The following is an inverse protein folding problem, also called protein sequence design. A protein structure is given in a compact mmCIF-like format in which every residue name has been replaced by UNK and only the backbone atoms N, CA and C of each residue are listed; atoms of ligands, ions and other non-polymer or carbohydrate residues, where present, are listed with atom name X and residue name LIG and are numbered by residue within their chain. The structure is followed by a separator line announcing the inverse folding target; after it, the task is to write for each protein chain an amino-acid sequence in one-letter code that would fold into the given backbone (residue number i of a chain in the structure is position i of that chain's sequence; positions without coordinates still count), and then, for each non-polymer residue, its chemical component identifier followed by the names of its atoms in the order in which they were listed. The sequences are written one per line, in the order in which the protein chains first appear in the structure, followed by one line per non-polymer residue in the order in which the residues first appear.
data_IF_986003206771
#
_entry.id   IF_986003206771
#
_cell.length_a   1.000
_cell.length_b   1.000
_cell.length_c   1.000
_cell.angle_alpha   90.00
_cell.angle_beta   90.00
_cell.angle_gamma   90.00
#
_symmetry.space_group_name_H-M   'P 1'
#
loop_
_entity.id
_entity.type
_entity.pdbx_description
1 polymer ?
#
# COMPACT_ATOMS: atom_id res chain seq x y z
N UNK A 1 -51.08 -50.28 6.81
CA UNK A 1 -51.05 -51.55 7.42
C UNK A 1 -49.61 -51.23 8.74
N UNK A 2 -50.03 -51.54 9.99
CA UNK A 2 -48.64 -51.70 11.27
C UNK A 2 -47.66 -51.42 11.17
N UNK A 3 -47.34 -50.53 12.28
CA UNK A 3 -47.70 -50.57 13.75
C UNK A 3 -46.09 -49.90 14.70
N UNK A 4 -46.78 -49.06 15.63
CA UNK A 4 -46.03 -48.57 16.53
C UNK A 4 -45.06 -49.64 17.43
N UNK A 5 -43.60 -48.91 17.63
CA UNK A 5 -43.60 -49.36 18.98
C UNK A 5 -42.53 -47.95 19.91
N UNK A 6 -43.14 -47.17 20.71
CA UNK A 6 -42.63 -46.68 21.94
C UNK A 6 -41.98 -47.34 22.93
N UNK A 7 -40.50 -46.98 23.42
CA UNK A 7 -40.35 -46.94 24.52
C UNK A 7 -39.80 -45.60 25.07
N UNK A 8 -39.97 -45.51 26.48
CA UNK A 8 -40.18 -44.49 27.47
C UNK A 8 -39.17 -44.83 28.57
N UNK A 9 -38.33 -43.70 28.93
CA UNK A 9 -38.41 -43.43 30.51
C UNK A 9 -37.27 -44.19 30.90
N UNK A 10 -36.02 -42.83 31.53
CA UNK A 10 -36.22 -42.97 33.38
C UNK A 10 -35.17 -41.87 33.42
N UNK A 11 -35.97 -40.65 34.66
CA UNK A 11 -35.12 -39.83 35.23
C UNK A 11 -34.30 -40.58 35.87
N UNK A 12 -32.92 -39.61 36.50
CA UNK A 12 -32.27 -39.49 37.12
C UNK A 12 -32.32 -37.65 38.11
N UNK A 13 -32.95 -37.05 38.95
CA UNK A 13 -32.67 -36.00 39.42
C UNK A 13 -31.66 -36.35 40.51
N UNK A 14 -30.91 -35.23 40.46
CA UNK A 14 -29.60 -35.02 41.42
C UNK A 14 -29.61 -33.21 41.99
N UNK A 15 -30.02 -33.18 43.06
CA UNK A 15 -30.26 -31.64 43.10
C UNK A 15 -29.13 -31.40 44.23
N UNK A 16 -28.25 -29.97 44.25
CA UNK A 16 -27.75 -29.28 45.09
C UNK A 16 -27.71 -27.56 44.80
N UNK A 17 -28.51 -26.96 45.13
CA UNK A 17 -28.33 -25.69 46.24
C UNK A 17 -27.25 -24.93 45.56
N UNK A 18 -27.59 -23.77 45.60
CA UNK A 18 -27.52 -22.29 45.83
C UNK A 18 -26.37 -21.83 46.14
N UNK A 19 -25.52 -20.99 45.97
CA UNK A 19 -25.51 -19.67 46.29
C UNK A 19 -25.53 -18.26 45.00
N UNK A 20 -26.60 -17.40 45.10
CA UNK A 20 -26.79 -15.99 44.17
C UNK A 20 -25.72 -14.84 44.93
N UNK A 21 -24.92 -13.89 43.89
CA UNK A 21 -24.55 -13.17 44.10
C UNK A 21 -24.97 -12.64 42.82
N UNK A 22 -25.72 -11.17 43.26
CA UNK A 22 -26.50 -10.76 41.72
C UNK A 22 -25.18 -9.55 41.89
N UNK A 23 -24.39 -9.47 40.92
CA UNK A 23 -24.34 -8.09 40.19
C UNK A 23 -23.83 -8.04 38.67
N UNK A 24 -24.74 -6.86 38.82
CA UNK A 24 -25.04 -6.27 37.17
C UNK A 24 -23.86 -6.00 36.88
N UNK A 25 -23.34 -6.32 35.72
CA UNK A 25 -22.04 -5.71 34.89
C UNK A 25 -23.00 -5.48 33.43
N UNK A 26 -22.86 -4.42 32.81
CA UNK A 26 -23.36 -3.66 31.44
C UNK A 26 -23.03 -4.69 30.70
N UNK A 27 -23.66 -5.28 29.63
CA UNK A 27 -23.08 -5.82 28.48
C UNK A 27 -22.44 -4.40 28.00
N UNK A 28 -20.71 -4.83 27.74
CA UNK A 28 -19.84 -4.27 27.03
C UNK A 28 -19.99 -5.38 25.53
N UNK A 29 -20.15 -5.29 24.40
CA UNK A 29 -19.79 -6.54 23.45
C UNK A 29 -18.47 -5.53 23.00
N UNK A 30 -17.20 -6.49 24.17
CA UNK A 30 -15.88 -6.27 23.21
C UNK A 30 -15.91 -7.23 22.15
N UNK A 31 -14.76 -6.99 21.24
CA UNK A 31 -14.95 -8.11 20.30
C UNK A 31 -13.87 -9.43 21.48
N UNK A 32 -13.98 -10.36 21.01
CA UNK A 32 -13.04 -11.41 22.20
C UNK A 32 -12.03 -11.42 21.17
N UNK A 33 -10.51 -11.00 21.41
CA UNK A 33 -9.58 -11.02 21.39
C UNK A 33 -9.13 -12.19 22.73
N UNK A 34 -7.96 -13.40 22.42
CA UNK A 34 -7.91 -14.16 23.31
C UNK A 34 -7.65 -13.73 24.38
N UNK A 35 -8.37 -13.71 25.59
CA UNK A 35 -8.37 -13.65 27.29
C UNK A 35 -7.78 -13.82 28.05
N UNK A 36 -6.81 -14.49 27.40
CA UNK A 36 -5.57 -15.16 28.10
C UNK A 36 -4.31 -14.33 28.49
N UNK A 37 -4.19 -13.33 27.44
CA UNK A 37 -2.86 -12.67 27.26
C UNK A 37 -1.85 -13.57 26.99
N UNK A 38 -2.10 -14.76 26.55
CA UNK A 38 -0.67 -15.37 25.66
C UNK A 38 -1.28 -15.45 24.18
N UNK A 39 0.40 -14.87 23.57
CA UNK A 39 0.25 -15.25 22.52
C UNK A 39 0.01 -16.64 21.36
N UNK A 40 -0.76 -16.59 20.53
CA UNK A 40 -0.75 -17.75 19.38
C UNK A 40 0.75 -18.38 19.48
N UNK A 41 0.76 -19.40 18.85
CA UNK A 41 2.14 -20.11 18.47
C UNK A 41 2.71 -19.60 16.96
N UNK A 42 1.66 -19.44 15.93
CA UNK A 42 2.23 -18.89 14.90
C UNK A 42 1.72 -17.50 14.46
N UNK A 43 2.26 -16.51 13.82
CA UNK A 43 2.10 -15.63 13.30
C UNK A 43 2.04 -15.86 11.77
N UNK A 44 1.09 -15.56 10.87
CA UNK A 44 1.08 -15.27 9.77
C UNK A 44 0.99 -14.37 8.40
N UNK A 45 1.59 -13.53 8.04
CA UNK A 45 1.77 -12.23 7.52
C UNK A 45 1.86 -12.67 5.80
N UNK A 46 0.64 -12.40 5.17
CA UNK A 46 0.72 -11.60 3.67
C UNK A 46 1.05 -10.58 3.10
N UNK A 47 2.04 -11.20 2.15
CA UNK A 47 3.00 -9.82 1.45
C UNK A 47 2.36 -10.44 0.01
N UNK A 48 2.76 -9.71 -0.73
CA UNK A 48 2.93 -9.60 -2.64
C UNK A 48 4.30 -9.48 -2.71
N UNK A 49 5.02 -9.42 -2.02
CA UNK A 49 6.84 -9.07 -2.74
C UNK A 49 7.80 -9.11 -1.16
N UNK A 50 9.09 -9.33 -1.18
CA UNK A 50 10.17 -9.67 -0.41
C UNK A 50 10.12 -8.17 0.73
N UNK A 51 9.80 -6.96 0.11
CA UNK A 51 10.24 -5.64 0.58
C UNK A 51 9.45 -5.19 2.43
N UNK A 52 8.55 -5.91 2.67
CA UNK A 52 7.98 -6.12 3.80
C UNK A 52 8.65 -6.66 4.72
N UNK A 53 8.94 -7.88 3.76
CA UNK A 53 9.77 -9.18 4.95
C UNK A 53 10.88 -9.16 4.99
N UNK A 54 11.71 -8.63 3.83
CA UNK A 54 13.38 -8.02 4.50
C UNK A 54 13.49 -6.89 5.32
N UNK A 55 12.68 -6.11 5.61
CA UNK A 55 12.49 -5.08 6.63
C UNK A 55 12.07 -5.83 8.21
N UNK A 56 11.30 -6.78 8.00
CA UNK A 56 11.25 -7.37 9.19
C UNK A 56 12.20 -8.51 9.19
N UNK A 57 12.70 -8.97 8.81
CA UNK A 57 13.76 -10.11 8.50
C UNK A 57 14.82 -9.64 9.49
N UNK A 58 15.31 -8.76 8.31
CA UNK A 58 16.83 -7.61 8.52
C UNK A 58 16.60 -6.69 10.14
N UNK A 59 15.89 -5.91 10.26
CA UNK A 59 15.64 -5.02 11.39
C UNK A 59 14.84 -5.21 12.65
N UNK A 60 13.41 -6.35 12.51
CA UNK A 60 12.95 -6.28 13.63
C UNK A 60 13.93 -7.59 14.90
N UNK A 61 13.75 -6.85 15.63
CA UNK A 61 15.02 -7.49 17.27
C UNK A 61 14.24 -8.75 17.44
N UNK A 62 15.24 -9.56 17.85
CA UNK A 62 14.95 -11.08 18.12
C UNK A 62 14.45 -12.08 16.69
N UNK A 63 14.26 -11.27 15.52
CA UNK A 63 14.16 -12.24 14.48
C UNK A 63 15.05 -13.37 13.96
N UNK A 64 14.64 -14.57 14.06
CA UNK A 64 15.38 -15.32 13.50
C UNK A 64 15.22 -16.19 12.36
N UNK A 65 15.64 -16.02 11.20
CA UNK A 65 15.62 -17.32 10.28
C UNK A 65 15.54 -18.30 10.06
N UNK A 66 14.39 -19.30 9.65
CA UNK A 66 14.33 -20.80 9.61
C UNK A 66 14.67 -21.28 8.48
N UNK A 67 14.11 -20.72 7.71
CA UNK A 67 13.67 -21.25 5.87
C UNK A 67 13.39 -19.90 5.13
N UNK A 68 12.99 -19.90 3.21
CA UNK A 68 12.86 -19.03 2.95
C UNK A 68 11.42 -18.25 3.26
N UNK A 69 10.45 -19.05 3.69
CA UNK A 69 9.09 -18.65 4.05
C UNK A 69 8.98 -18.79 5.88
N UNK A 70 9.89 -19.06 6.32
CA UNK A 70 9.60 -19.41 8.03
C UNK A 70 10.54 -18.17 8.86
N UNK A 71 10.28 -18.20 10.35
CA UNK A 71 11.24 -17.45 10.85
C UNK A 71 10.51 -17.88 12.24
N UNK A 72 11.37 -17.12 13.32
CA UNK A 72 10.66 -16.79 14.79
C UNK A 72 11.46 -15.71 15.22
N UNK A 73 10.21 -14.79 15.86
CA UNK A 73 10.09 -14.01 16.99
C UNK A 73 10.01 -14.53 18.94
N UNK A 74 11.03 -14.96 19.52
CA UNK A 74 10.64 -15.58 20.45
C UNK A 74 10.31 -16.73 20.37
N UNK A 75 9.01 -17.64 21.12
CA UNK A 75 8.66 -19.13 20.64
C UNK A 75 7.51 -18.83 19.64
N UNK A 76 7.26 -17.67 19.02
CA UNK A 76 6.15 -17.65 17.69
C UNK A 76 6.76 -18.13 16.77
N UNK A 77 6.52 -18.93 15.67
CA UNK A 77 6.75 -19.21 14.71
C UNK A 77 6.33 -18.15 13.20
N UNK A 78 7.04 -17.36 12.95
CA UNK A 78 6.51 -16.51 12.30
C UNK A 78 6.18 -17.34 10.64
N UNK A 79 5.69 -17.44 9.74
CA UNK A 79 5.07 -17.80 8.62
C UNK A 79 4.88 -16.11 7.58
N UNK A 80 5.44 -16.60 6.64
CA UNK A 80 5.29 -15.73 5.15
C UNK A 80 4.61 -16.34 4.07
N UNK A 81 3.68 -15.62 4.06
CA UNK A 81 2.34 -16.05 3.06
C UNK A 81 2.49 -15.35 1.71
N UNK A 82 3.84 -15.27 0.70
CA UNK A 82 4.23 -14.30 -0.28
C UNK A 82 2.88 -14.98 -1.40
N UNK A 83 2.58 -13.85 -2.12
CA UNK A 83 1.89 -14.12 -3.50
C UNK A 83 1.86 -12.85 -4.16
N UNK A 84 2.81 -13.17 -5.26
CA UNK A 84 3.12 -11.88 -6.53
C UNK A 84 1.97 -11.23 -6.67
N UNK A 85 1.62 -10.01 -6.83
CA UNK A 85 0.51 -9.51 -7.44
C UNK A 85 0.41 -9.30 -9.00
N UNK A 86 0.50 -10.31 -9.22
CA UNK A 86 0.27 -10.18 -10.91
C UNK A 86 -1.42 -10.72 -11.36
N UNK A 87 -1.98 -10.00 -12.13
CA UNK A 87 -3.22 -10.25 -12.06
C UNK A 87 -4.28 -10.52 -11.03
N UNK A 88 -4.37 -9.42 -9.69
CA UNK A 88 -4.75 -9.10 -8.69
C UNK A 88 -4.65 -11.04 -8.06
N UNK A 89 -3.45 -11.72 -8.13
CA UNK A 89 -3.80 -12.96 -7.65
C UNK A 89 -3.65 -13.24 -5.96
N UNK A 90 -2.39 -11.49 -5.65
CA UNK A 90 -2.67 -11.19 -4.33
C UNK A 90 -3.92 -11.11 -3.35
N UNK A 91 -4.89 -10.07 -4.08
CA UNK A 91 -5.60 -10.31 -3.49
C UNK A 91 -7.07 -11.07 -3.47
N UNK A 92 -7.25 -11.73 -4.69
CA UNK A 92 -8.04 -13.16 -4.79
C UNK A 92 -7.85 -13.81 -3.63
N UNK A 93 -6.60 -13.90 -3.37
CA UNK A 93 -5.66 -15.00 -2.04
C UNK A 93 -6.15 -14.50 -0.70
N UNK A 94 -5.78 -13.43 -0.73
CA UNK A 94 -6.21 -12.45 0.53
C UNK A 94 -7.49 -12.67 1.07
N UNK A 95 -8.55 -11.82 -0.30
CA UNK A 95 -9.73 -12.44 -0.18
C UNK A 95 -10.18 -13.94 0.72
N UNK A 96 -10.17 -14.52 -0.21
CA UNK A 96 -10.32 -15.92 0.15
C UNK A 96 -9.77 -16.41 1.45
N UNK A 97 -8.61 -16.08 1.92
CA UNK A 97 -8.29 -16.33 3.53
C UNK A 97 -9.01 -15.55 4.22
N UNK A 98 -9.14 -14.14 4.18
CA UNK A 98 -10.31 -13.62 5.03
C UNK A 98 -11.48 -13.69 5.18
N UNK A 99 -12.02 -14.59 4.40
CA UNK A 99 -13.45 -15.17 4.27
C UNK A 99 -13.45 -16.72 5.12
N UNK A 100 -12.13 -17.11 5.33
CA UNK A 100 -12.15 -17.97 6.60
C UNK A 100 -11.71 -17.53 8.15
N UNK A 101 -11.32 -16.43 8.48
CA UNK A 101 -10.83 -16.05 9.21
C UNK A 101 -11.32 -16.19 10.88
N UNK A 102 -12.94 -16.36 10.74
CA UNK A 102 -13.66 -16.33 11.62
C UNK A 102 -13.52 -17.71 12.39
N UNK A 103 -14.10 -18.68 11.46
CA UNK A 103 -13.64 -20.44 11.47
C UNK A 103 -12.04 -20.76 11.43
N UNK A 104 -10.95 -20.17 10.98
CA UNK A 104 -9.97 -20.55 11.30
C UNK A 104 -8.90 -21.24 12.71
N UNK A 105 -8.47 -22.20 12.70
CA UNK A 105 -7.75 -22.34 14.01
C UNK A 105 -6.90 -21.27 14.63
N UNK A 106 -6.18 -21.73 15.24
CA UNK A 106 -5.53 -20.55 16.08
C UNK A 106 -4.47 -20.04 15.57
N UNK A 107 -3.59 -21.01 15.03
CA UNK A 107 -2.40 -20.98 14.19
C UNK A 107 -2.32 -21.02 12.72
N UNK A 108 -3.44 -21.21 12.31
CA UNK A 108 -3.96 -20.61 11.22
C UNK A 108 -4.78 -19.23 10.58
N UNK A 109 -4.99 -18.66 11.33
CA UNK A 109 -5.22 -17.13 11.55
C UNK A 109 -4.77 -16.25 10.92
N UNK A 110 -4.78 -15.47 9.47
CA UNK A 110 -4.29 -14.49 9.40
C UNK A 110 -3.85 -13.49 10.83
N UNK A 111 -2.33 -12.79 10.71
CA UNK A 111 -2.41 -11.78 11.79
C UNK A 111 -2.41 -10.29 11.50
N UNK A 112 -1.38 -10.71 10.34
CA UNK A 112 -0.61 -9.51 9.34
C UNK A 112 -1.35 -9.87 7.86
N UNK A 113 -1.48 -9.05 7.39
CA UNK A 113 -1.92 -8.55 5.97
C UNK A 113 -1.52 -7.03 5.37
N UNK A 114 -0.59 -7.13 4.25
CA UNK A 114 -0.40 -5.65 3.39
C UNK A 114 -1.21 -5.12 2.53
N UNK A 115 -1.66 -4.14 2.42
CA UNK A 115 -2.62 -3.03 1.81
C UNK A 115 -1.25 -2.05 0.79
N UNK A 116 -1.97 -1.98 -0.16
CA UNK A 116 -1.66 -0.56 -1.24
C UNK A 116 -2.68 0.08 -1.48
N UNK A 117 -1.98 1.17 -2.15
CA UNK A 117 -2.98 2.59 -1.46
C UNK A 117 -4.27 2.63 -2.74
N UNK A 118 -4.07 1.83 -3.38
CA UNK A 118 -4.85 1.72 -4.94
C UNK A 118 -6.35 0.66 -4.72
N UNK A 119 -5.72 0.31 -3.73
CA UNK A 119 -6.89 -0.69 -2.87
C UNK A 119 -7.17 -1.00 -1.42
N UNK A 120 -6.28 -0.43 -0.77
CA UNK A 120 -6.56 -0.08 0.68
C UNK A 120 -8.00 -0.22 0.81
N UNK A 121 -8.91 0.91 0.54
CA UNK A 121 -10.33 1.16 1.03
C UNK A 121 -11.04 -0.32 0.78
N UNK A 122 -10.87 -1.33 0.24
CA UNK A 122 -11.28 -2.57 -0.05
C UNK A 122 -11.17 -3.79 0.87
N UNK A 123 -9.97 -3.35 1.99
CA UNK A 123 -10.30 -4.02 3.19
C UNK A 123 -10.19 -3.47 4.42
N UNK A 124 -9.88 -1.51 4.29
CA UNK A 124 -10.40 -1.33 5.93
C UNK A 124 -11.48 -0.68 6.10
N UNK A 125 -12.53 -0.81 5.13
CA UNK A 125 -14.08 -0.69 5.04
C UNK A 125 -14.65 -1.85 5.48
N UNK A 126 -13.86 -2.73 5.76
CA UNK A 126 -14.73 -4.17 6.28
C UNK A 126 -14.22 -4.19 7.69
N UNK A 127 -15.21 -5.24 8.17
CA UNK A 127 -14.84 -5.82 9.62
C UNK A 127 -13.79 -7.35 9.55
N UNK A 128 -13.33 -6.75 8.26
CA UNK A 128 -11.77 -8.23 8.26
C UNK A 128 -10.93 -7.51 9.02
N UNK A 129 -10.51 -5.96 9.11
CA UNK A 129 -9.54 -5.33 9.01
C UNK A 129 -9.76 -4.35 10.94
N UNK A 130 -8.90 -4.82 11.74
CA UNK A 130 -8.83 -4.46 13.14
C UNK A 130 -8.51 -2.98 12.95
N UNK A 131 -9.54 -2.31 13.88
CA UNK A 131 -8.86 -0.72 14.22
C UNK A 131 -7.45 -1.15 15.11
N UNK A 132 -6.72 0.05 15.03
CA UNK A 132 -5.18 -0.21 15.16
C UNK A 132 -5.29 0.22 17.02
N UNK A 133 -6.44 0.84 17.28
CA UNK A 133 -6.85 1.34 19.07
C UNK A 133 -6.93 0.06 19.33
N UNK A 134 -7.52 -1.15 19.13
CA UNK A 134 -7.83 -2.10 19.24
C UNK A 134 -6.20 -2.89 19.52
N UNK A 135 -5.53 -2.88 19.08
CA UNK A 135 -4.08 -3.44 19.34
C UNK A 135 -3.25 -2.48 20.42
N UNK A 136 -4.04 -1.52 21.14
CA UNK A 136 -3.10 -0.76 22.11
C UNK A 136 -2.60 0.80 21.95
N UNK A 137 -2.84 0.83 19.78
CA UNK A 137 -1.54 1.60 19.55
C UNK A 137 -2.80 3.07 19.71
N UNK A 138 -1.50 4.22 20.31
CA UNK A 138 -2.31 5.73 20.62
C UNK A 138 -2.17 6.56 19.65
N UNK A 139 -3.37 7.62 19.59
CA UNK A 139 -2.93 8.65 18.80
C UNK A 139 -1.26 9.26 18.70
N UNK A 140 -1.08 9.29 20.11
CA UNK A 140 -0.06 10.35 20.34
C UNK A 140 1.18 9.24 19.84
N UNK A 141 1.20 8.34 19.46
CA UNK A 141 2.06 7.19 19.17
C UNK A 141 2.50 7.40 17.72
N UNK A 142 1.21 7.89 16.63
CA UNK A 142 1.11 7.74 15.20
C UNK A 142 1.10 9.25 15.10
N UNK A 143 1.24 10.79 16.17
CA UNK A 143 0.95 11.84 15.67
C UNK A 143 1.81 12.46 14.54
N UNK A 144 3.09 12.20 14.59
CA UNK A 144 4.14 12.23 13.57
C UNK A 144 3.60 11.92 12.16
N UNK A 145 2.98 11.08 11.70
CA UNK A 145 2.94 9.98 10.08
C UNK A 145 2.06 11.15 9.50
N UNK A 146 2.80 11.42 8.38
CA UNK A 146 1.47 12.09 7.32
C UNK A 146 0.28 11.97 7.43
N UNK A 147 -0.73 13.22 7.19
CA UNK A 147 -1.43 12.94 7.27
C UNK A 147 -2.49 11.64 6.38
N UNK A 148 -1.39 12.15 5.03
CA UNK A 148 -2.14 11.12 3.93
C UNK A 148 -1.67 9.93 3.79
N UNK A 149 -0.93 9.74 4.32
CA UNK A 149 -0.83 8.13 4.77
C UNK A 149 -1.79 7.24 6.28
N UNK A 150 -2.13 8.05 6.64
CA UNK A 150 -3.07 7.60 7.67
C UNK A 150 -4.88 7.82 7.36
N UNK A 151 -4.91 8.48 6.19
CA UNK A 151 -6.19 8.80 5.53
C UNK A 151 -6.42 7.78 4.43
N UNK A 152 -5.02 7.34 3.91
CA UNK A 152 -5.54 5.67 3.04
C UNK A 152 -6.05 4.71 3.95
N UNK A 153 -5.33 4.78 5.05
CA UNK A 153 -6.05 3.83 5.57
C UNK A 153 -7.00 3.85 7.03
N UNK A 154 -8.10 5.18 6.60
CA UNK A 154 -8.84 5.48 7.37
C UNK A 154 -10.53 5.05 6.63
N UNK A 155 -11.27 4.06 7.62
CA UNK A 155 -12.18 3.79 6.65
C UNK A 155 -13.15 5.10 6.72
N UNK A 156 -14.39 4.53 6.10
CA UNK A 156 -15.71 5.03 5.98
C UNK A 156 -16.32 6.14 7.09
N UNK A 157 -16.05 5.52 8.34
CA UNK A 157 -16.47 5.91 9.20
C UNK A 157 -15.80 6.46 10.52
N UNK A 158 -14.25 6.86 10.03
CA UNK A 158 -13.43 8.29 9.97
C UNK A 158 -12.31 7.25 11.42
N UNK A 159 -12.43 5.52 11.32
CA UNK A 159 -11.83 4.35 12.10
C UNK A 159 -10.11 4.29 11.50
N UNK A 160 -9.52 4.76 11.84
CA UNK A 160 -7.94 4.17 11.38
C UNK A 160 -7.50 2.60 11.92
N UNK A 161 -7.24 2.36 10.59
CA UNK A 161 -7.54 0.24 10.56
C UNK A 161 -5.64 -0.24 9.86
N UNK A 162 -4.67 0.69 9.69
CA UNK A 162 -3.40 0.19 9.54
C UNK A 162 -2.52 1.36 9.87
N UNK A 163 -1.28 1.05 9.69
CA UNK A 163 0.08 2.09 9.80
C UNK A 163 1.14 1.70 8.08
N UNK A 164 0.89 3.16 7.89
CA UNK A 164 2.32 2.58 6.93
C UNK A 164 3.41 2.58 7.22
N UNK A 165 4.53 2.32 6.59
CA UNK A 165 5.76 2.02 6.62
C UNK A 165 6.84 2.36 5.42
N UNK A 166 5.66 3.46 4.69
CA UNK A 166 6.98 4.09 3.47
C UNK A 166 6.09 4.97 3.25
N UNK A 167 6.61 6.46 3.31
CA UNK A 167 6.21 7.39 2.93
C UNK A 167 6.88 7.38 1.38
N UNK A 168 5.35 7.78 0.36
CA UNK A 168 5.93 8.13 -0.92
C UNK A 168 6.11 8.93 -1.75
N UNK A 169 6.00 9.76 -0.97
CA UNK A 169 6.28 11.45 -1.86
C UNK A 169 6.72 11.78 -3.21
N UNK A 170 6.17 11.72 -4.38
CA UNK A 170 6.60 11.99 -6.18
C UNK A 170 7.52 13.27 -6.02
N UNK A 171 8.66 12.94 -7.15
CA UNK A 171 9.09 14.15 -7.48
C UNK A 171 9.20 14.26 -9.03
N UNK A 172 9.19 14.87 -9.88
CA UNK A 172 10.04 14.56 -11.12
C UNK A 172 11.14 14.48 -11.40
N UNK A 173 11.68 13.56 -11.90
CA UNK A 173 13.25 12.57 -12.06
C UNK A 173 13.29 12.89 -13.74
N UNK A 174 13.90 13.82 -14.11
CA UNK A 174 14.58 13.75 -15.44
C UNK A 174 16.20 13.55 -15.77
N UNK A 175 15.90 13.18 -16.56
CA UNK A 175 17.52 12.54 -18.04
C UNK A 175 18.48 14.18 -17.67
N UNK A 176 19.51 13.87 -17.26
CA UNK A 176 20.42 14.95 -16.86
C UNK A 176 20.95 15.50 -18.20
N UNK A 177 21.64 14.29 -19.20
CA UNK A 177 22.34 14.53 -20.61
C UNK A 177 21.17 15.27 -21.64
N UNK A 178 20.11 14.97 -21.56
CA UNK A 178 19.21 15.94 -22.48
C UNK A 178 18.80 17.18 -21.95
N UNK A 179 18.66 17.50 -20.51
CA UNK A 179 18.57 18.30 -19.63
C UNK A 179 19.57 19.48 -20.07
N UNK A 180 20.97 19.04 -20.21
CA UNK A 180 22.47 20.34 -20.26
C UNK A 180 22.17 19.94 -22.06
N UNK A 181 21.90 19.07 -22.78
CA UNK A 181 21.53 19.41 -24.45
C UNK A 181 20.19 20.45 -24.43
N UNK A 182 19.36 20.34 -24.07
CA UNK A 182 18.12 21.04 -24.72
C UNK A 182 17.64 22.51 -23.83
N UNK A 183 18.10 22.66 -22.47
CA UNK A 183 17.73 23.58 -21.21
C UNK A 183 19.05 24.16 -21.28
N UNK A 184 20.36 23.68 -21.55
CA UNK A 184 21.87 23.84 -20.90
C UNK A 184 22.26 23.62 -19.73
N UNK A 185 21.55 23.02 -19.08
CA UNK A 185 21.65 23.26 -17.51
C UNK A 185 21.12 21.56 -17.28
N UNK A 186 21.89 20.87 -16.22
CA UNK A 186 21.13 19.81 -15.61
C UNK A 186 21.02 20.31 -14.02
N UNK A 187 21.62 21.41 -13.58
CA UNK A 187 21.28 21.60 -12.08
C UNK A 187 20.01 21.69 -11.68
N UNK A 188 19.40 20.82 -10.28
CA UNK A 188 17.69 20.60 -9.93
C UNK A 188 16.96 22.04 -10.12
N UNK A 189 17.76 23.13 -9.52
CA UNK A 189 17.30 24.21 -9.39
C UNK A 189 16.80 24.86 -10.40
N UNK A 190 17.84 25.06 -11.89
CA UNK A 190 17.46 25.66 -12.94
C UNK A 190 16.34 24.29 -13.84
N UNK A 191 16.73 23.40 -13.56
CA UNK A 191 15.64 22.40 -14.44
C UNK A 191 14.61 22.93 -13.65
N UNK A 192 14.11 22.77 -12.36
CA UNK A 192 12.82 23.05 -11.35
C UNK A 192 11.99 24.62 -12.11
N UNK A 193 12.73 25.67 -12.95
CA UNK A 193 12.04 27.04 -13.89
C UNK A 193 11.67 26.75 -14.88
N UNK A 194 11.80 25.25 -15.37
CA UNK A 194 11.38 24.94 -17.28
C UNK A 194 10.19 23.97 -16.58
N UNK A 195 9.83 23.19 -15.55
CA UNK A 195 8.77 22.43 -15.45
C UNK A 195 7.98 22.82 -13.86
N UNK A 196 8.18 24.34 -13.21
CA UNK A 196 7.56 24.63 -12.43
C UNK A 196 5.89 24.46 -12.05
N UNK A 197 5.61 24.42 -13.23
CA UNK A 197 3.53 24.66 -13.38
C UNK A 197 3.22 23.83 -14.87
N UNK A 198 2.35 23.68 -15.00
CA UNK A 198 1.73 22.38 -15.81
C UNK A 198 1.91 23.46 -17.74
N UNK A 199 1.48 25.16 -17.42
CA UNK A 199 1.89 26.01 -19.00
C UNK A 199 3.22 25.76 -18.97
N UNK A 200 4.40 26.06 -18.10
CA UNK A 200 5.40 25.99 -18.05
C UNK A 200 5.98 24.46 -18.39
N UNK A 201 5.65 23.61 -18.11
CA UNK A 201 5.62 21.78 -18.31
C UNK A 201 5.49 21.70 -19.71
N UNK A 202 4.40 21.79 -20.23
CA UNK A 202 3.80 22.08 -21.98
C UNK A 202 4.92 23.21 -22.68
N UNK A 203 5.27 24.11 -22.75
CA UNK A 203 6.22 24.90 -23.22
C UNK A 203 7.71 23.97 -23.22
N UNK A 204 7.78 23.13 -22.18
CA UNK A 204 9.29 22.64 -22.24
C UNK A 204 8.99 21.51 -23.13
N UNK A 205 7.57 20.23 -22.86
CA UNK A 205 7.69 19.18 -23.69
C UNK A 205 7.63 19.32 -25.04
N UNK A 206 7.53 20.91 -25.82
CA UNK A 206 7.33 21.16 -27.27
C UNK A 206 9.09 21.82 -27.57
N UNK A 207 9.91 22.52 -26.68
CA UNK A 207 11.25 22.36 -26.82
C UNK A 207 11.97 20.93 -26.90
N UNK A 208 11.74 19.95 -25.84
CA UNK A 208 12.12 18.74 -26.44
C UNK A 208 11.79 18.21 -27.53
N UNK A 209 10.30 18.06 -28.04
CA UNK A 209 10.12 17.50 -29.07
C UNK A 209 10.95 18.27 -30.47
N UNK A 210 11.12 19.46 -30.24
CA UNK A 210 11.98 20.61 -31.26
C UNK A 210 13.23 19.75 -31.40
N UNK A 211 13.66 19.65 -30.49
CA UNK A 211 14.92 19.00 -30.23
C UNK A 211 15.38 16.94 -30.44
N UNK A 212 14.03 16.77 -30.55
CA UNK A 212 13.72 15.05 -30.78
C UNK A 212 13.65 13.91 -29.42
N UNK A 213 13.60 14.74 -28.31
CA UNK A 213 13.20 13.75 -27.54
C UNK A 213 11.56 13.63 -27.08
N UNK A 214 11.08 13.08 -26.40
CA UNK A 214 9.67 13.22 -25.65
C UNK A 214 10.30 13.65 -24.43
N UNK A 215 9.09 14.66 -24.39
CA UNK A 215 8.77 15.24 -22.50
C UNK A 215 8.40 13.91 -21.33
N UNK A 216 7.83 13.08 -21.61
CA UNK A 216 7.19 11.61 -20.94
C UNK A 216 7.30 10.77 -21.73
N UNK A 217 7.38 8.94 -21.09
CA UNK A 217 7.13 7.99 -21.72
C UNK A 217 5.59 7.74 -22.33
N UNK A 218 4.71 7.65 -21.51
CA UNK A 218 3.66 6.92 -21.68
C UNK A 218 2.84 8.53 -21.16
N UNK A 219 1.03 7.76 -21.79
CA UNK A 219 -0.19 8.80 -21.87
C UNK A 219 -0.31 8.88 -20.02
N UNK A 220 0.19 8.16 -19.21
CA UNK A 220 -0.05 7.97 -17.81
C UNK A 220 0.70 8.69 -16.93
N UNK A 221 1.88 8.97 -17.64
CA UNK A 221 3.02 9.80 -16.82
C UNK A 221 2.74 10.43 -15.66
N UNK A 222 1.50 11.52 -16.03
CA UNK A 222 1.37 12.29 -15.19
C UNK A 222 -0.29 11.91 -14.02
N UNK A 223 -0.68 11.10 -14.78
CA UNK A 223 -1.82 10.91 -13.99
C UNK A 223 -1.76 10.76 -12.23
N UNK A 224 -0.75 10.35 -11.76
CA UNK A 224 -1.14 10.49 -10.19
C UNK A 224 -0.65 12.03 -9.80
N UNK A 225 -0.14 12.73 -10.47
CA UNK A 225 0.03 13.99 -9.60
C UNK A 225 -1.35 14.81 -10.27
N UNK A 226 -2.01 14.75 -10.95
CA UNK A 226 -3.67 15.13 -10.98
C UNK A 226 -4.48 14.21 -9.89
N UNK A 227 -4.75 12.95 -10.23
CA UNK A 227 -5.51 11.65 -9.52
C UNK A 227 -5.43 12.59 -7.59
N UNK A 228 -3.92 12.65 -7.44
CA UNK A 228 -3.96 12.75 -5.94
C UNK A 228 -4.42 14.41 -5.87
N UNK A 229 -4.46 15.49 -6.50
CA UNK A 229 -5.03 16.56 -6.12
C UNK A 229 -6.79 16.95 -6.72
N UNK A 230 -7.29 15.68 -6.35
CA UNK A 230 -9.26 15.04 -6.70
C UNK A 230 -9.54 16.19 -5.80
N UNK A 231 -10.62 17.41 -5.86
CA UNK A 231 -11.50 17.44 -5.00
C UNK A 231 -12.79 16.84 -4.49
N UNK A 232 -12.93 15.67 -5.13
CA UNK A 232 -14.24 15.09 -5.39
C UNK A 232 -13.87 13.31 -5.56
N UNK A 233 -14.51 12.39 -4.50
CA UNK A 233 -14.24 10.73 -4.72
C UNK A 233 -14.88 10.81 -6.52
N UNK A 234 -14.57 9.60 -6.82
CA UNK A 234 -14.95 9.21 -8.16
C UNK A 234 -16.90 8.60 -8.19
N UNK A 235 -17.11 8.05 -6.53
CA UNK A 235 -18.51 8.51 -6.44
C UNK A 235 -19.17 9.15 -5.40
N UNK A 236 -20.29 9.92 -5.53
CA UNK A 236 -20.77 10.78 -4.46
C UNK A 236 -22.29 10.23 -4.56
N UNK A 237 -22.96 9.57 -3.81
CA UNK A 237 -24.41 9.66 -3.14
C UNK A 237 -24.64 8.37 -4.74
N UNK A 238 -23.61 7.36 -4.80
CA UNK A 238 -23.90 6.07 -5.71
C UNK A 238 -23.74 6.53 -6.85
N UNK A 239 -23.88 7.93 -7.74
CA UNK A 239 -23.12 7.99 -8.96
C UNK A 239 -21.79 8.32 -9.09
N UNK A 240 -21.05 8.53 -10.02
CA UNK A 240 -20.07 8.51 -10.80
C UNK A 240 -20.12 10.18 -11.02
N UNK A 241 -18.79 10.58 -10.44
CA UNK A 241 -18.62 11.73 -10.32
C UNK A 241 -17.12 11.93 -10.90
N UNK A 242 -16.75 13.12 -11.90
CA UNK A 242 -15.66 12.73 -12.78
C UNK A 242 -14.21 14.24 -12.38
N UNK A 243 -13.93 14.49 -11.26
CA UNK A 243 -13.38 15.79 -10.90
C UNK A 243 -12.95 16.51 -12.54
N UNK A 244 -12.51 17.83 -12.12
CA UNK A 244 -12.46 18.33 -13.05
C UNK A 244 -10.55 18.28 -13.19
N UNK A 245 -9.98 18.09 -12.40
CA UNK A 245 -8.76 17.76 -12.02
C UNK A 245 -8.42 16.31 -13.41
N UNK A 246 -9.06 15.38 -13.25
CA UNK A 246 -8.86 14.14 -13.87
C UNK A 246 -9.49 15.22 -15.46
N UNK A 247 -10.45 15.62 -15.75
CA UNK A 247 -10.27 16.26 -17.20
C UNK A 247 -9.12 17.11 -17.43
N UNK A 248 -8.47 18.01 -16.56
CA UNK A 248 -7.13 18.60 -16.98
C UNK A 248 -5.99 17.59 -17.42
N UNK A 249 -6.17 16.25 -16.79
CA UNK A 249 -5.19 15.09 -17.30
C UNK A 249 -5.43 14.84 -18.72
N UNK A 250 -6.55 14.66 -18.93
CA UNK A 250 -7.49 13.52 -20.06
C UNK A 250 -6.89 14.81 -21.24
N UNK A 251 -7.02 16.48 -21.03
CA UNK A 251 -6.81 17.23 -21.78
C UNK A 251 -5.16 17.42 -22.17
N UNK A 252 -4.34 17.04 -21.23
CA UNK A 252 -3.10 17.10 -20.85
C UNK A 252 -2.46 15.84 -21.99
N UNK A 253 -2.83 14.82 -21.67
CA UNK A 253 -2.76 13.72 -22.25
C UNK A 253 -2.77 13.37 -24.07
N UNK A 254 -3.86 14.41 -23.76
CA UNK A 254 -4.38 14.49 -25.44
C UNK A 254 -3.90 14.80 -26.39
N UNK A 255 -3.47 15.95 -25.47
CA UNK A 255 -2.44 17.73 -26.57
C UNK A 255 -1.05 16.61 -26.20
N UNK A 256 -0.63 15.70 -25.39
CA UNK A 256 0.93 15.60 -25.23
C UNK A 256 0.84 14.30 -26.57
N UNK A 257 -0.22 13.45 -26.67
CA UNK A 257 -0.36 12.44 -27.56
C UNK A 257 -0.25 13.37 -29.33
N UNK A 258 -1.09 13.99 -29.35
CA UNK A 258 -1.49 14.94 -30.47
C UNK A 258 0.06 15.66 -30.85
N UNK A 259 0.40 16.03 -30.22
CA UNK A 259 1.69 16.58 -30.41
C UNK A 259 3.20 15.98 -30.63
N UNK A 260 2.91 14.77 -30.11
CA UNK A 260 4.26 13.49 -30.26
C UNK A 260 5.09 13.90 -29.19
N UNK A 261 4.66 14.60 -27.80
CA UNK A 261 5.01 14.40 -26.71
C UNK A 261 5.66 13.46 -25.79
N UNK A 262 4.71 12.57 -25.49
CA UNK A 262 5.09 11.42 -25.36
C UNK A 262 5.15 10.23 -26.72
N UNK A 263 5.40 9.13 -26.17
CA UNK A 263 5.95 7.45 -26.96
C UNK A 263 4.46 7.09 -27.31
N UNK A 264 3.08 6.96 -26.77
CA UNK A 264 2.15 6.48 -27.11
C UNK A 264 2.35 5.25 -26.17
N UNK A 265 3.05 5.09 -25.04
CA UNK A 265 2.73 4.04 -24.65
C UNK A 265 2.03 3.82 -23.28
N UNK A 266 1.47 2.82 -22.69
CA UNK A 266 1.04 2.70 -21.26
C UNK A 266 2.03 2.59 -20.26
N UNK A 267 1.82 2.96 -19.23
CA UNK A 267 2.47 2.75 -17.99
C UNK A 267 3.03 1.17 -18.15
N UNK A 268 4.13 0.79 -17.63
CA UNK A 268 4.73 -0.55 -17.54
C UNK A 268 4.68 -1.42 -18.92
N UNK A 269 4.39 -1.15 -19.61
CA UNK A 269 4.67 -1.56 -21.22
C UNK A 269 6.43 -1.56 -21.39
N UNK A 270 6.84 -2.21 -22.55
CA UNK A 270 7.80 -2.29 -23.02
C UNK A 270 8.67 -0.97 -23.65
N UNK A 271 7.98 -0.50 -24.57
CA UNK A 271 8.13 0.88 -25.04
C UNK A 271 8.10 2.07 -23.73
N UNK A 272 7.26 1.96 -22.73
CA UNK A 272 7.79 2.62 -21.78
C UNK A 272 8.56 2.60 -21.04
N UNK A 273 9.08 1.60 -20.79
CA UNK A 273 10.69 1.35 -20.14
C UNK A 273 12.11 1.31 -21.04
N UNK A 274 11.67 1.61 -21.82
CA UNK A 274 12.59 2.12 -23.06
C UNK A 274 13.31 3.56 -23.04
N UNK A 275 12.57 4.30 -22.44
CA UNK A 275 13.18 5.45 -21.70
C UNK A 275 13.95 5.66 -20.09
N UNK A 276 14.39 4.33 -19.99
CA UNK A 276 14.99 4.38 -19.12
C UNK A 276 16.34 4.33 -19.39
N UNK A 277 16.68 4.29 -20.88
CA UNK A 277 17.87 3.99 -21.65
C UNK A 277 17.83 4.30 -22.57
N UNK A 278 19.24 5.45 -22.88
CA UNK A 278 19.36 6.64 -23.73
C UNK A 278 18.97 6.43 -25.43
N UNK A 279 19.00 5.39 -25.88
CA UNK A 279 17.93 5.45 -27.01
C UNK A 279 16.49 5.67 -27.13
N UNK A 280 15.77 5.35 -25.89
CA UNK A 280 13.99 5.99 -25.65
C UNK A 280 14.21 7.39 -25.93
N UNK A 281 15.00 8.39 -25.41
CA UNK A 281 14.87 9.92 -25.86
C UNK A 281 13.91 10.39 -24.72
N UNK A 282 13.70 9.51 -23.26
CA UNK A 282 12.46 10.51 -22.55
C UNK A 282 13.27 11.28 -21.72
N UNK A 283 12.49 12.66 -21.42
CA UNK A 283 13.64 13.41 -20.67
C UNK A 283 12.89 13.09 -19.17
N UNK A 284 11.50 13.25 -18.63
CA UNK A 284 11.06 13.18 -17.54
C UNK A 284 10.30 11.65 -16.84
N UNK A 285 10.48 11.48 -15.85
CA UNK A 285 9.41 10.98 -15.06
C UNK A 285 8.85 11.09 -13.91
N UNK A 286 7.71 10.99 -13.53
CA UNK A 286 7.29 11.24 -12.39
C UNK A 286 7.04 9.76 -11.15
N UNK A 287 7.60 9.61 -10.07
CA UNK A 287 7.53 8.98 -9.19
C UNK A 287 8.77 9.17 -7.98
N UNK A 288 8.19 8.43 -6.78
CA UNK A 288 8.90 8.40 -5.47
C UNK A 288 10.11 7.66 -5.64
N UNK A 289 11.18 7.32 -4.54
CA UNK A 289 12.25 7.12 -4.50
C UNK A 289 12.32 5.60 -5.01
N UNK A 290 11.18 4.81 -4.62
CA UNK A 290 11.18 3.25 -4.62
C UNK A 290 10.61 3.15 -6.30
N UNK A 291 10.81 4.27 -7.08
CA UNK A 291 10.31 4.38 -8.85
C UNK A 291 11.61 3.82 -9.26
N UNK A 292 13.20 4.49 -8.57
CA UNK A 292 14.22 4.73 -9.47
C UNK A 292 14.72 2.95 -9.00
N UNK A 293 14.70 2.71 -7.37
CA UNK A 293 15.21 1.39 -7.36
C UNK A 293 14.70 0.48 -8.00
N UNK A 294 13.10 0.09 -7.99
CA UNK A 294 12.38 -1.20 -8.73
C UNK A 294 12.22 -1.15 -10.18
N UNK A 295 12.17 -0.03 -10.62
CA UNK A 295 11.81 0.66 -12.35
C UNK A 295 12.86 0.86 -12.87
N UNK A 296 13.62 1.66 -12.74
CA UNK A 296 14.39 2.28 -13.47
C UNK A 296 16.00 1.39 -14.19
N UNK A 297 15.87 0.45 -13.62
CA UNK A 297 17.34 -0.76 -14.09
C UNK A 297 18.02 -0.52 -13.23
N UNK A 298 18.21 0.39 -11.93
CA UNK A 298 19.95 0.30 -11.55
C UNK A 298 20.75 0.06 -11.67
N UNK A 299 20.36 -1.43 -11.60
CA UNK A 299 21.56 -2.73 -11.53
C UNK A 299 22.14 -3.07 -13.28
N UNK A 300 21.25 -2.50 -13.73
CA UNK A 300 21.47 -3.03 -15.85
C UNK A 300 23.04 -1.64 -16.02
N UNK A 301 24.32 -2.14 -16.41
CA UNK A 301 25.16 -0.92 -16.56
C UNK A 301 24.81 -0.33 -17.73
N UNK A 302 24.14 -0.43 -19.01
CA UNK A 302 23.31 -0.33 -20.08
C UNK A 302 22.40 0.99 -19.49
N UNK A 303 21.25 0.83 -18.36
CA UNK A 303 20.70 1.95 -17.87
C UNK A 303 21.41 3.46 -17.66
N UNK A 304 20.33 4.67 -17.72
CA UNK A 304 20.79 5.66 -17.51
C UNK A 304 21.09 5.57 -15.70
N UNK A 305 20.20 4.94 -14.92
CA UNK A 305 20.15 5.19 -13.67
C UNK A 305 21.42 4.65 -13.23
N UNK A 306 21.77 3.56 -13.53
CA UNK A 306 23.25 2.88 -13.41
C UNK A 306 24.58 3.90 -13.48
N UNK A 307 24.06 4.77 -14.28
CA UNK A 307 25.51 6.18 -14.77
C UNK A 307 25.39 6.99 -14.18
N UNK A 308 24.27 7.44 -12.91
CA UNK A 308 24.05 8.17 -12.30
C UNK A 308 22.94 9.40 -13.19
N UNK A 309 22.86 9.36 -14.13
CA UNK A 309 22.19 9.97 -15.57
C UNK A 309 20.66 10.83 -15.02
N UNK A 310 20.21 10.52 -13.64
CA UNK A 310 18.91 10.85 -13.49
C UNK A 310 19.46 12.22 -12.42
N UNK A 311 18.32 12.95 -12.43
CA UNK A 311 18.38 13.59 -10.88
C UNK A 311 16.73 14.02 -10.82
N UNK A 312 16.38 14.50 -9.68
CA UNK A 312 15.19 15.15 -8.96
C UNK A 312 14.92 16.40 -8.79
N UNK A 313 13.50 16.86 -9.10
CA UNK A 313 13.38 18.04 -8.87
C UNK A 313 11.61 18.02 -8.16
N UNK A 314 11.02 19.18 -7.69
CA UNK A 314 9.45 18.52 -7.52
C UNK A 314 8.86 19.10 -7.92
N UNK A 315 9.07 19.61 -9.60
CA UNK A 315 8.10 19.09 -11.02
C UNK A 315 6.70 20.55 -10.31
N UNK A 316 5.87 20.60 -11.40
CA UNK A 316 4.67 21.24 -11.94
C UNK A 316 3.98 21.11 -10.28
N UNK A 317 4.06 20.17 -9.58
CA UNK A 317 2.61 20.21 -8.55
C UNK A 317 3.59 18.86 -7.86
N UNK A 318 3.11 18.66 -6.11
CA UNK A 318 3.27 17.73 -5.61
C UNK A 318 2.12 16.49 -5.68
N UNK A 319 2.47 15.77 -5.32
CA UNK A 319 2.00 14.24 -5.16
C UNK A 319 2.71 13.31 -4.53
N UNK A 320 2.03 12.24 -4.66
CA UNK A 320 2.31 11.13 -3.90
C UNK A 320 2.02 9.45 -4.42
N UNK A 321 3.15 8.76 -4.87
CA UNK A 321 2.22 7.52 -5.58
C UNK A 321 2.74 6.14 -4.74
N UNK A 322 1.77 4.99 -4.34
CA UNK A 322 1.71 3.91 -4.15
C UNK A 322 2.00 3.99 -2.47
N UNK A 323 2.53 3.23 -1.99
CA UNK A 323 3.20 2.91 -0.61
C UNK A 323 2.13 2.04 0.16
N UNK A 324 2.45 1.36 1.53
CA UNK A 324 2.02 0.03 1.54
C UNK A 324 1.87 0.20 2.70
N UNK A 325 0.69 -0.09 3.60
CA UNK A 325 0.54 -0.19 4.92
C UNK A 325 -0.04 -1.35 5.94
N UNK A 326 0.29 -1.60 6.61
CA UNK A 326 0.04 -3.11 7.12
C UNK A 326 -1.22 -2.49 8.55
N UNK A 327 -1.68 -4.06 8.18
CA UNK A 327 -3.29 -4.19 8.65
C UNK A 327 -3.14 -5.19 9.63
N UNK A 328 -3.86 -5.32 10.51
CA UNK A 328 -4.46 -6.39 11.50
C UNK A 328 -5.24 -6.88 11.34
N UNK A 329 -5.27 -8.41 10.96
CA UNK A 329 -6.87 -9.11 10.58
C UNK A 329 -7.56 -9.17 11.88
N UNK A 330 -8.60 -8.91 11.74
CA UNK A 330 -9.72 -8.95 13.19
C UNK A 330 -9.50 -10.48 13.39
N UNK A 331 -9.53 -10.56 14.81
CA UNK A 331 -9.40 -11.87 15.44
C UNK A 331 -8.24 -12.69 15.38
N UNK A 332 -6.91 -12.07 14.97
CA UNK A 332 -5.35 -12.64 15.26
C UNK A 332 -5.27 -12.71 16.67
N UNK A 333 -4.68 -14.28 17.05
CA UNK A 333 -4.50 -14.22 18.03
C UNK A 333 -3.09 -13.78 18.76
N UNK A 334 -1.85 -13.09 17.61
CA UNK A 334 -1.12 -12.33 18.14
C UNK A 334 -1.26 -11.04 18.54
N UNK A 335 -2.25 -10.32 18.93
CA UNK A 335 -1.78 -8.71 19.00
C UNK A 335 -1.48 -8.05 19.29
N UNK A 336 -0.49 -8.76 20.49
CA UNK A 336 0.55 -8.01 21.33
C UNK A 336 1.56 -7.85 20.04
N UNK A 337 2.04 -9.18 19.74
CA UNK A 337 3.33 -9.04 18.76
C UNK A 337 2.86 -8.29 17.02
N UNK A 338 1.91 -8.07 16.96
CA UNK A 338 1.36 -7.55 15.79
C UNK A 338 1.32 -6.31 16.05
N UNK A 339 1.08 -5.49 17.04
CA UNK A 339 1.17 -3.96 17.43
C UNK A 339 2.49 -4.10 18.22
N UNK A 340 3.62 -4.99 17.75
CA UNK A 340 4.98 -4.69 18.20
C UNK A 340 5.20 -4.30 16.62
N UNK A 341 5.41 -5.42 16.01
CA UNK A 341 5.85 -5.17 14.49
C UNK A 341 4.94 -3.73 13.98
N UNK A 342 3.99 -3.19 14.14
CA UNK A 342 3.39 -2.00 13.50
C UNK A 342 4.31 -1.03 14.55
N UNK A 343 4.86 -1.06 15.52
CA UNK A 343 5.68 0.13 16.43
C UNK A 343 6.63 0.03 15.81
N UNK A 344 7.26 -1.08 15.44
CA UNK A 344 8.84 -0.82 14.93
C UNK A 344 9.00 -0.74 13.66
N UNK A 345 8.14 -0.66 12.43
CA UNK A 345 8.21 -0.93 11.51
C UNK A 345 7.86 0.84 11.02
N UNK A 346 6.96 1.70 11.76
CA UNK A 346 6.65 3.16 11.83
C UNK A 346 7.71 4.18 11.75
N UNK A 347 8.55 3.71 12.48
CA UNK A 347 9.66 4.50 12.44
C UNK A 347 10.52 4.84 11.16
N UNK A 348 10.29 3.95 10.42
CA UNK A 348 10.73 4.30 9.06
C UNK A 348 9.99 5.50 8.21
N UNK A 349 9.04 6.01 8.62
CA UNK A 349 7.81 6.88 8.03
C UNK A 349 8.43 8.06 8.31
N UNK A 350 9.03 8.74 9.44
CA UNK A 350 9.45 10.04 10.49
C UNK A 350 10.68 10.55 9.51
#
# INVERSE_FOLDING_TARGET
MRKFKKFAATMLVGLMATTALAGCSKSNNAASGNTDGKEGSVLNIYVWNEEFKSRVTDHYPGYVKTDDSTGKIGDVTVKWHTTPNENNAYQNNLDEALLKQKDAAADDKIDIFLVEADYALKYVDTDYTMPIKDLGITDSEIADQYKYTQDIVTDSKGVLKGLSWQGCPGVLIYNRDIAKEVLGTDDPAEVQKSVSDWSTFEKTAKTMKDSGYFMVSGFDDTFRVFSNNVSSPWVVDGKVVIDDNIMNWVSQTKTFTDNGYNNQSSLWDDNWSKGFYPEGKVFCYFGPAWFVDFSMNVSDAASIAANGGWAATEGPQGFFWGGTWICAAQGTDNPALVADIMRQDRKSVV
#
